data_IF_048297404262
#
_entry.id   IF_048297404262
#
_cell.length_a   1.000
_cell.length_b   1.000
_cell.length_c   1.000
_cell.angle_alpha   90.00
_cell.angle_beta   90.00
_cell.angle_gamma   90.00
#
_symmetry.space_group_name_H-M   'P 1'
#
loop_
_entity.id
_entity.type
_entity.pdbx_description
1 polymer ?
#
# COMPACT_ATOMS: atom_id res chain seq x y z
N UNK A 1 34.80 -26.39 -61.02
CA UNK A 1 33.69 -25.24 -60.94
C UNK A 1 33.54 -25.25 -59.73
N UNK A 2 33.27 -24.41 -58.84
CA UNK A 2 33.07 -24.46 -57.65
C UNK A 2 31.86 -23.34 -57.81
N UNK A 3 30.56 -23.59 -57.38
CA UNK A 3 29.25 -22.70 -56.97
C UNK A 3 29.43 -22.48 -55.52
N UNK A 4 29.75 -21.39 -54.93
CA UNK A 4 29.45 -20.11 -54.00
C UNK A 4 27.95 -19.96 -53.56
N UNK A 5 27.52 -20.34 -52.43
CA UNK A 5 26.08 -20.51 -52.42
C UNK A 5 26.47 -18.95 -51.34
N UNK A 6 25.70 -17.53 -51.90
CA UNK A 6 25.18 -16.69 -51.38
C UNK A 6 24.13 -17.06 -50.39
N UNK A 7 24.44 -17.22 -49.10
CA UNK A 7 23.60 -16.77 -47.79
C UNK A 7 22.62 -15.36 -47.73
N UNK A 8 21.75 -15.33 -48.33
CA UNK A 8 21.16 -13.91 -47.93
C UNK A 8 20.82 -13.82 -46.61
N UNK A 9 21.37 -12.68 -45.93
CA UNK A 9 21.29 -12.04 -44.70
C UNK A 9 20.26 -11.47 -44.74
N UNK A 10 19.10 -11.37 -44.12
CA UNK A 10 17.71 -10.81 -44.09
C UNK A 10 16.08 -11.77 -43.83
N UNK A 11 16.58 -12.54 -42.61
CA UNK A 11 15.75 -13.12 -41.72
C UNK A 11 16.03 -12.58 -40.45
N UNK A 12 16.25 -12.18 -39.72
CA UNK A 12 16.89 -11.86 -38.42
C UNK A 12 16.52 -10.59 -37.70
N UNK A 13 15.59 -10.14 -38.45
CA UNK A 13 15.08 -8.55 -37.63
C UNK A 13 13.90 -8.17 -37.89
N UNK A 14 12.96 -9.26 -37.44
CA UNK A 14 11.65 -8.35 -37.21
C UNK A 14 10.63 -9.45 -35.92
N UNK A 15 11.67 -9.86 -35.27
CA UNK A 15 10.97 -10.75 -33.93
C UNK A 15 11.04 -10.07 -32.57
N UNK A 16 11.78 -9.21 -32.54
CA UNK A 16 12.00 -8.17 -31.18
C UNK A 16 11.40 -6.55 -31.30
N UNK A 17 10.26 -6.78 -31.57
CA UNK A 17 9.01 -5.69 -31.27
C UNK A 17 7.71 -6.03 -31.08
N UNK A 18 7.72 -6.93 -30.23
CA UNK A 18 6.28 -7.04 -29.44
C UNK A 18 6.42 -7.62 -27.98
N UNK A 19 7.07 -6.97 -27.53
CA UNK A 19 6.73 -7.14 -25.92
C UNK A 19 7.33 -6.07 -24.77
N UNK A 20 7.07 -4.67 -24.87
CA UNK A 20 7.32 -3.83 -23.95
C UNK A 20 6.17 -3.22 -23.28
N UNK A 21 4.85 -3.90 -23.41
CA UNK A 21 4.13 -3.61 -22.02
C UNK A 21 4.57 -4.11 -20.72
N UNK A 22 6.23 -3.65 -20.22
CA UNK A 22 5.86 -3.51 -18.70
C UNK A 22 4.89 -3.80 -17.84
N UNK A 23 4.65 -4.98 -17.05
CA UNK A 23 3.38 -4.94 -16.55
C UNK A 23 3.96 -3.96 -15.23
N UNK A 24 2.91 -2.95 -14.56
CA UNK A 24 3.23 -2.11 -13.64
C UNK A 24 3.60 -3.96 -12.68
N UNK A 25 4.00 -2.76 -11.76
CA UNK A 25 5.11 -3.11 -10.35
C UNK A 25 4.22 -4.33 -9.70
N UNK A 26 3.59 -5.55 -10.73
CA UNK A 26 3.84 -6.52 -9.40
C UNK A 26 5.03 -7.56 -9.18
N UNK A 27 6.07 -6.71 -8.11
CA UNK A 27 6.94 -7.30 -8.47
C UNK A 27 6.48 -8.15 -7.39
N UNK A 28 6.05 -9.32 -7.96
CA UNK A 28 6.19 -10.99 -7.23
C UNK A 28 6.91 -12.07 -8.09
N UNK A 29 8.30 -11.76 -7.74
CA UNK A 29 8.74 -12.63 -7.70
C UNK A 29 9.01 -13.98 -7.90
N UNK A 30 7.75 -14.54 -8.46
CA UNK A 30 7.28 -15.84 -7.93
C UNK A 30 7.10 -16.70 -9.37
N UNK A 31 7.54 -18.33 -9.62
CA UNK A 31 7.35 -19.17 -10.31
C UNK A 31 5.88 -19.07 -11.47
N UNK A 32 5.61 -18.37 -12.51
CA UNK A 32 4.38 -18.52 -13.32
C UNK A 32 4.37 -19.90 -14.65
N UNK A 33 3.69 -20.41 -14.52
CA UNK A 33 3.24 -21.55 -15.23
C UNK A 33 2.27 -21.56 -15.96
N UNK A 34 2.39 -21.37 -17.39
CA UNK A 34 1.67 -20.98 -18.59
C UNK A 34 1.30 -22.66 -18.93
N UNK A 35 0.30 -22.68 -19.34
CA UNK A 35 -0.60 -24.10 -19.48
C UNK A 35 -1.61 -23.61 -20.85
N UNK A 36 -1.65 -22.45 -21.53
CA UNK A 36 -2.53 -22.84 -22.99
C UNK A 36 -1.83 -20.86 -23.23
N UNK A 37 -2.27 -20.65 -24.61
CA UNK A 37 -2.30 -19.23 -25.21
C UNK A 37 -2.84 -18.53 -24.00
N UNK A 38 -2.49 -17.06 -23.54
CA UNK A 38 -2.99 -16.07 -22.40
C UNK A 38 -3.31 -16.99 -21.31
N UNK A 39 -3.03 -17.83 -20.74
CA UNK A 39 -3.13 -18.92 -19.67
C UNK A 39 -2.20 -18.71 -18.74
N UNK A 40 -2.31 -18.58 -17.69
CA UNK A 40 -1.09 -18.63 -16.73
C UNK A 40 -1.72 -18.50 -15.17
N UNK A 41 -0.94 -19.03 -14.26
CA UNK A 41 -0.85 -19.15 -12.77
C UNK A 41 0.29 -18.93 -12.43
N UNK A 42 0.15 -17.65 -11.22
CA UNK A 42 1.73 -17.48 -10.54
C UNK A 42 1.75 -17.19 -9.28
N UNK A 43 2.37 -18.08 -8.45
CA UNK A 43 2.68 -18.07 -7.60
C UNK A 43 3.65 -17.61 -6.79
N UNK A 44 3.74 -16.64 -5.61
CA UNK A 44 4.46 -15.47 -4.90
C UNK A 44 5.03 -16.11 -3.66
N UNK A 45 5.93 -15.52 -2.74
CA UNK A 45 5.80 -15.44 -0.96
C UNK A 45 6.32 -14.19 -0.81
N UNK A 46 5.75 -13.39 0.50
CA UNK A 46 6.46 -12.28 1.04
C UNK A 46 6.58 -12.85 2.61
N UNK A 47 7.59 -12.22 3.21
CA UNK A 47 7.61 -11.98 4.34
C UNK A 47 8.11 -10.92 4.97
N UNK A 48 8.14 -10.66 6.33
CA UNK A 48 8.84 -9.32 6.94
C UNK A 48 8.84 -9.83 8.51
N UNK A 49 10.20 -10.35 9.00
CA UNK A 49 10.20 -10.07 10.52
C UNK A 49 10.87 -8.87 11.06
N UNK A 50 10.88 -8.86 12.20
CA UNK A 50 11.71 -7.67 12.96
C UNK A 50 12.17 -7.75 14.68
N UNK A 51 13.10 -7.26 15.04
CA UNK A 51 13.17 -7.47 16.10
C UNK A 51 13.07 -5.69 16.85
N UNK A 52 12.12 -5.37 17.40
CA UNK A 52 11.92 -4.23 18.08
C UNK A 52 12.41 -4.09 19.70
N UNK A 53 12.57 -2.80 20.24
CA UNK A 53 12.84 -2.54 21.40
C UNK A 53 12.37 -1.16 21.84
N UNK A 54 11.12 -1.03 22.62
CA UNK A 54 10.26 -0.08 22.72
C UNK A 54 10.04 0.82 24.44
N UNK A 55 10.50 1.40 24.35
CA UNK A 55 10.47 2.58 25.91
C UNK A 55 8.90 2.16 26.63
N UNK A 56 8.83 1.51 27.52
CA UNK A 56 7.88 1.28 28.26
C UNK A 56 6.73 0.83 27.65
N UNK A 57 7.73 -0.34 26.53
CA UNK A 57 7.03 -1.89 26.48
C UNK A 57 6.87 -2.88 26.76
N UNK A 58 7.55 -2.94 27.70
CA UNK A 58 7.48 -4.62 28.48
C UNK A 58 5.92 -4.79 29.33
N UNK A 59 5.62 -5.64 29.73
CA UNK A 59 3.98 -6.05 30.73
C UNK A 59 4.24 -5.21 32.11
N UNK A 60 5.51 -5.00 32.46
CA UNK A 60 5.53 -4.05 33.93
C UNK A 60 4.69 -2.72 33.20
N UNK A 61 4.92 -1.76 32.40
CA UNK A 61 4.74 -0.81 31.75
C UNK A 61 5.63 0.64 32.30
N UNK A 62 6.93 -0.08 32.71
CA UNK A 62 7.95 1.16 33.13
C UNK A 62 9.36 0.73 32.79
N UNK A 63 9.62 -0.76 31.75
CA UNK A 63 10.83 -1.13 30.98
C UNK A 63 10.66 -1.46 30.20
N UNK A 64 11.67 -1.41 29.29
CA UNK A 64 11.64 -1.42 27.71
C UNK A 64 11.07 -2.70 27.34
N UNK A 65 10.99 -2.74 26.30
CA UNK A 65 10.58 -4.12 25.81
C UNK A 65 11.16 -4.54 24.52
N UNK A 66 11.85 -6.08 24.49
CA UNK A 66 12.53 -6.31 23.45
C UNK A 66 11.95 -7.80 22.90
N UNK A 67 11.56 -7.55 21.83
CA UNK A 67 10.73 -8.26 20.96
C UNK A 67 11.20 -8.80 19.49
N UNK A 68 11.04 -10.23 19.55
CA UNK A 68 11.27 -11.05 17.93
C UNK A 68 9.85 -11.22 17.36
N UNK A 69 9.05 -10.44 15.87
CA UNK A 69 7.83 -10.94 15.06
C UNK A 69 8.27 -11.33 14.20
N UNK A 70 7.44 -11.55 13.76
CA UNK A 70 6.67 -12.05 11.98
C UNK A 70 5.82 -11.03 11.75
N UNK A 71 6.06 -10.20 11.35
CA UNK A 71 5.22 -8.44 11.29
C UNK A 71 4.38 -9.39 9.74
N UNK A 72 4.69 -9.99 8.89
CA UNK A 72 3.56 -10.08 7.73
C UNK A 72 4.29 -11.16 6.93
N UNK A 73 3.61 -12.32 6.58
CA UNK A 73 3.72 -13.18 5.82
C UNK A 73 2.26 -13.16 4.84
N UNK A 74 2.49 -13.42 3.18
CA UNK A 74 2.10 -13.34 2.20
C UNK A 74 2.07 -14.86 1.59
N UNK A 75 0.99 -14.97 0.78
CA UNK A 75 1.11 -15.96 -0.63
C UNK A 75 0.44 -15.58 -1.57
N UNK A 76 0.99 -15.05 -2.95
CA UNK A 76 0.42 -14.27 -3.59
C UNK A 76 0.44 -15.48 -4.91
N UNK A 77 -0.70 -15.43 -5.03
CA UNK A 77 -1.54 -16.18 -6.38
C UNK A 77 -2.40 -15.74 -7.69
N UNK A 78 -1.48 -15.40 -8.36
CA UNK A 78 -2.49 -14.62 -9.63
C UNK A 78 -2.51 -15.26 -10.64
N UNK A 79 -3.65 -15.35 -11.99
CA UNK A 79 -3.75 -16.12 -12.88
C UNK A 79 -4.64 -15.19 -14.22
N UNK A 80 -4.20 -15.97 -15.12
CA UNK A 80 -5.04 -15.30 -15.84
C UNK A 80 -5.51 -16.65 -17.04
N UNK A 81 -6.63 -16.61 -17.02
CA UNK A 81 -7.65 -17.30 -17.84
C UNK A 81 -7.92 -17.06 -19.58
N UNK A 82 -7.29 -15.61 -19.50
CA UNK A 82 -7.43 -15.17 -21.01
C UNK A 82 -6.91 -13.96 -21.14
N UNK A 83 -6.95 -13.23 -21.57
CA UNK A 83 -5.96 -11.87 -22.05
C UNK A 83 -6.67 -10.81 -21.07
N UNK A 84 -8.56 -10.78 -21.22
CA UNK A 84 -8.91 -9.80 -20.87
C UNK A 84 -9.63 -10.46 -19.32
N UNK A 85 -9.11 -11.34 -18.65
CA UNK A 85 -9.88 -12.12 -17.45
C UNK A 85 -9.10 -12.35 -17.08
N UNK A 86 -8.26 -11.72 -15.42
CA UNK A 86 -7.38 -12.04 -14.71
C UNK A 86 -8.25 -12.35 -13.49
N UNK A 87 -7.27 -12.86 -12.12
CA UNK A 87 -7.84 -12.91 -11.35
C UNK A 87 -6.63 -13.02 -10.22
N UNK A 88 -6.54 -12.79 -9.10
CA UNK A 88 -5.87 -12.91 -7.66
C UNK A 88 -6.56 -13.27 -6.21
N UNK A 89 -5.44 -13.80 -5.56
CA UNK A 89 -5.63 -14.30 -4.22
C UNK A 89 -4.30 -14.45 -3.59
N UNK A 90 -4.96 -13.19 -2.23
CA UNK A 90 -3.50 -12.93 -1.67
C UNK A 90 -4.14 -13.51 -0.35
N UNK A 91 -2.84 -13.70 0.61
CA UNK A 91 -3.14 -13.95 2.23
C UNK A 91 -2.17 -12.95 3.11
N UNK A 92 -2.67 -12.41 4.05
CA UNK A 92 -1.90 -11.93 4.60
C UNK A 92 -1.96 -13.18 6.37
N UNK A 93 -0.72 -13.11 7.23
CA UNK A 93 -0.57 -13.72 8.32
C UNK A 93 -1.84 -12.86 9.38
N UNK A 94 -2.35 -13.51 9.65
CA UNK A 94 -3.48 -12.76 11.00
C UNK A 94 -2.50 -12.13 12.17
N UNK A 95 -2.98 -10.77 12.94
CA UNK A 95 -2.33 -9.88 13.49
C UNK A 95 -3.07 -10.37 15.02
N UNK A 96 -4.01 -10.81 15.03
CA UNK A 96 -4.15 -11.63 16.34
C UNK A 96 -4.36 -12.73 16.61
N UNK A 97 -3.71 -13.62 15.69
CA UNK A 97 -4.03 -15.03 15.59
C UNK A 97 -2.81 -15.76 14.64
N UNK A 98 -2.96 -16.75 14.64
CA UNK A 98 -1.85 -17.60 14.01
C UNK A 98 -2.15 -17.85 12.68
N UNK A 99 -3.10 -17.79 12.33
CA UNK A 99 -3.93 -18.03 10.69
C UNK A 99 -3.28 -17.54 10.17
N UNK A 100 -3.97 -17.78 8.64
CA UNK A 100 -3.88 -16.91 7.45
C UNK A 100 -5.02 -16.92 6.92
N UNK A 101 -5.41 -14.90 6.56
CA UNK A 101 -6.67 -14.66 6.41
C UNK A 101 -6.77 -14.25 4.79
N UNK A 102 -7.72 -14.34 3.75
CA UNK A 102 -8.10 -13.70 2.41
C UNK A 102 -7.85 -12.41 2.99
N UNK A 103 -6.56 -11.39 2.14
CA UNK A 103 -6.65 -10.18 2.03
C UNK A 103 -7.11 -9.55 0.66
N UNK A 104 -6.59 -10.64 -0.69
CA UNK A 104 -7.39 -9.73 -1.81
C UNK A 104 -8.23 -11.49 -2.15
N UNK A 105 -8.96 -11.54 -3.05
CA UNK A 105 -9.69 -12.37 -3.59
C UNK A 105 -10.31 -11.89 -4.64
N UNK A 106 -10.23 -11.47 -6.15
CA UNK A 106 -11.24 -10.53 -6.98
C UNK A 106 -10.71 -11.53 -8.33
N UNK A 107 -11.69 -10.91 -8.95
CA UNK A 107 -11.41 -10.91 -10.67
C UNK A 107 -11.51 -9.81 -11.36
N UNK A 108 -10.62 -9.66 -12.36
CA UNK A 108 -10.75 -7.89 -13.35
C UNK A 108 -10.88 -9.11 -14.40
N UNK A 109 -11.46 -7.76 -15.06
CA UNK A 109 -12.32 -7.95 -16.33
C UNK A 109 -11.88 -7.01 -17.05
N UNK A 110 -10.79 -6.92 -18.17
CA UNK A 110 -10.73 -5.74 -19.39
C UNK A 110 -11.60 -5.72 -20.05
N UNK A 111 -12.55 -4.52 -19.99
CA UNK A 111 -13.25 -4.50 -20.97
C UNK A 111 -12.78 -3.67 -22.52
N UNK A 112 -12.55 -2.33 -22.13
CA UNK A 112 -11.11 -1.86 -23.11
C UNK A 112 -9.98 -1.75 -22.32
N UNK A 113 -8.73 -1.48 -22.98
CA UNK A 113 -7.32 -1.29 -22.97
C UNK A 113 -7.56 -0.43 -21.37
N UNK A 114 -8.51 1.23 -21.51
CA UNK A 114 -8.31 1.71 -20.40
C UNK A 114 -9.59 1.85 -19.21
N UNK A 115 -10.07 0.71 -19.70
CA UNK A 115 -10.93 0.30 -18.49
C UNK A 115 -11.22 -1.01 -17.79
N UNK A 116 -10.63 -1.92 -17.30
CA UNK A 116 -10.87 -2.92 -16.06
C UNK A 116 -11.81 -2.81 -14.96
N UNK A 117 -12.96 -3.59 -15.13
CA UNK A 117 -13.79 -4.11 -13.95
C UNK A 117 -13.45 -5.18 -12.91
N UNK A 118 -13.12 -5.09 -11.35
CA UNK A 118 -12.57 -5.61 -10.42
C UNK A 118 -13.57 -6.09 -9.35
N UNK A 119 -13.68 -7.08 -9.41
CA UNK A 119 -15.18 -7.56 -8.20
C UNK A 119 -14.21 -8.81 -7.22
N UNK A 120 -14.93 -8.20 -6.13
CA UNK A 120 -14.39 -9.07 -4.92
C UNK A 120 -13.77 -8.65 -3.95
N UNK A 121 -12.95 -8.94 -3.07
CA UNK A 121 -12.08 -8.13 -2.29
C UNK A 121 -10.97 -8.23 -2.50
N UNK A 122 -10.61 -6.72 -2.30
CA UNK A 122 -9.05 -5.45 -2.40
C UNK A 122 -8.98 -4.52 -2.01
N UNK A 123 -7.99 -3.65 -1.83
CA UNK A 123 -7.54 -2.48 -1.37
C UNK A 123 -8.73 -1.76 -2.09
N UNK A 124 -9.49 -1.07 -1.38
CA UNK A 124 -10.80 0.18 -1.76
C UNK A 124 -9.46 1.60 -1.99
N UNK A 125 -10.16 2.25 -3.17
CA UNK A 125 -8.99 3.24 -3.83
C UNK A 125 -8.65 3.84 -2.50
N UNK A 126 -7.72 4.48 -2.74
CA UNK A 126 -7.06 5.21 -0.98
C UNK A 126 -5.87 5.89 -1.88
N UNK A 127 -5.34 6.79 -0.71
CA UNK A 127 -3.95 7.52 -0.81
C UNK A 127 -2.74 6.60 -0.86
N UNK A 128 -1.92 7.51 -1.45
CA UNK A 128 -0.49 7.16 -1.86
C UNK A 128 0.21 5.43 -0.65
N UNK A 129 0.27 6.40 0.07
CA UNK A 129 0.79 5.23 1.43
C UNK A 129 -0.01 4.05 2.29
N UNK A 130 -1.11 4.02 1.63
CA UNK A 130 -1.73 2.81 2.02
C UNK A 130 -1.92 2.10 0.77
N UNK A 131 -2.16 2.15 -0.70
CA UNK A 131 -1.92 1.51 -1.95
C UNK A 131 -0.53 0.87 -1.85
N UNK A 132 0.83 1.44 -1.63
CA UNK A 132 2.17 1.18 -1.50
C UNK A 132 2.21 0.21 -0.34
N UNK A 133 0.73 0.10 0.42
CA UNK A 133 1.21 -1.31 1.45
C UNK A 133 2.95 -1.09 2.01
N UNK A 134 3.12 -1.98 3.16
CA UNK A 134 4.11 -2.37 3.60
C UNK A 134 5.12 -2.79 2.94
N UNK A 135 5.04 -3.41 2.03
CA UNK A 135 6.59 -3.62 1.08
C UNK A 135 6.75 -2.96 0.48
N UNK A 136 6.15 -1.79 0.02
CA UNK A 136 6.81 -0.89 -0.94
C UNK A 136 6.68 0.85 -0.47
N UNK A 137 6.72 0.51 0.67
CA UNK A 137 7.14 1.99 1.44
C UNK A 137 8.12 2.36 1.69
N UNK A 138 8.39 3.81 1.90
CA UNK A 138 9.78 4.09 2.65
C UNK A 138 9.69 3.87 3.82
N UNK A 139 11.25 3.05 3.90
CA UNK A 139 11.93 2.87 5.46
C UNK A 139 10.80 1.49 6.11
N UNK A 140 10.33 0.39 4.91
CA UNK A 140 10.18 -0.60 5.38
C UNK A 140 8.75 -0.74 6.27
N UNK A 141 7.74 -1.51 6.12
CA UNK A 141 6.32 -1.71 6.95
C UNK A 141 5.24 -0.74 6.33
N UNK A 142 4.15 -0.66 7.08
CA UNK A 142 3.50 0.40 6.64
C UNK A 142 3.91 1.77 7.26
N UNK A 143 3.25 3.05 6.55
CA UNK A 143 3.13 4.36 7.45
C UNK A 143 2.35 3.89 8.72
N UNK A 144 2.79 4.00 10.04
CA UNK A 144 2.32 3.68 11.11
C UNK A 144 0.83 3.82 11.54
N UNK A 145 -0.39 4.14 11.09
CA UNK A 145 -1.38 4.00 11.01
C UNK A 145 -2.02 5.34 11.69
N UNK A 146 -1.21 6.57 11.77
CA UNK A 146 -1.00 7.51 12.30
C UNK A 146 -2.10 9.17 11.10
N UNK A 147 -1.15 8.89 10.72
CA UNK A 147 -1.69 9.84 9.40
C UNK A 147 -2.72 9.01 8.57
N UNK A 148 -2.60 8.07 7.84
CA UNK A 148 -3.31 6.95 6.76
C UNK A 148 -4.02 6.04 7.62
N UNK A 149 -5.33 6.41 7.53
CA UNK A 149 -5.66 5.90 8.79
C UNK A 149 -7.55 4.58 7.89
N UNK A 150 -7.04 4.00 7.54
CA UNK A 150 -8.26 2.62 6.61
C UNK A 150 -8.81 2.10 7.14
N UNK A 151 -8.35 1.95 8.66
CA UNK A 151 -8.87 0.93 9.79
C UNK A 151 -9.95 1.24 10.47
N UNK A 152 -11.36 1.68 9.74
CA UNK A 152 -12.37 2.11 10.15
C UNK A 152 -13.39 0.24 10.49
N UNK A 153 -12.33 -0.71 9.33
CA UNK A 153 -12.92 -1.90 8.78
C UNK A 153 -12.35 -2.88 9.61
N UNK A 154 -11.91 -2.60 10.73
CA UNK A 154 -11.89 -3.94 11.89
C UNK A 154 -10.70 -4.68 10.60
N UNK A 155 -9.55 -4.60 10.35
CA UNK A 155 -8.56 -5.45 10.57
C UNK A 155 -7.67 -6.02 9.12
N UNK A 156 -8.47 -5.53 7.76
CA UNK A 156 -7.15 -5.70 6.57
C UNK A 156 -6.88 -4.18 6.05
N UNK A 157 -6.74 -2.66 6.60
CA UNK A 157 -6.52 -1.85 6.24
C UNK A 157 -6.71 -1.07 4.89
N UNK A 158 -8.00 -1.08 5.11
CA UNK A 158 -8.95 -0.30 3.87
C UNK A 158 -9.04 -1.68 2.63
N UNK A 159 -8.86 -3.00 2.84
CA UNK A 159 -9.40 -4.03 2.30
C UNK A 159 -11.23 -4.21 2.42
N UNK A 160 -11.87 -4.29 1.15
CA UNK A 160 -13.50 -4.02 1.45
C UNK A 160 -14.12 -5.45 0.25
N UNK A 161 -14.82 -6.22 0.33
CA UNK A 161 -15.32 -6.76 -0.85
C UNK A 161 -16.19 -5.71 -1.37
N UNK A 162 -16.25 -5.36 -2.81
CA UNK A 162 -17.08 -4.82 -3.76
C UNK A 162 -16.68 -4.83 -5.62
N UNK A 163 -16.91 -3.84 -6.06
CA UNK A 163 -16.90 -3.19 -7.36
C UNK A 163 -16.03 -2.40 -7.55
N UNK A 164 -15.28 -2.50 -8.62
CA UNK A 164 -14.79 -1.29 -9.31
C UNK A 164 -14.43 -0.79 -10.57
N UNK A 165 -14.16 0.13 -10.97
CA UNK A 165 -13.83 0.66 -12.09
C UNK A 165 -12.54 1.17 -12.13
N UNK A 166 -11.75 0.60 -12.65
CA UNK A 166 -9.98 1.21 -12.79
C UNK A 166 -9.43 0.95 -13.97
N UNK A 167 -8.83 2.10 -14.59
CA UNK A 167 -8.07 2.18 -15.36
C UNK A 167 -7.21 3.61 -15.56
N UNK A 168 -6.86 3.54 -16.76
CA UNK A 168 -5.26 4.53 -17.03
C UNK A 168 -6.05 5.29 -18.42
N UNK A 169 -5.47 6.58 -18.39
CA UNK A 169 -5.99 7.19 -19.78
C UNK A 169 -4.80 8.34 -19.82
N UNK A 170 -4.48 8.81 -20.92
CA UNK A 170 -3.12 9.93 -21.69
C UNK A 170 -1.75 8.99 -21.53
N UNK A 171 -1.38 7.69 -22.11
CA UNK A 171 -0.58 6.76 -21.98
C UNK A 171 -0.05 6.46 -20.62
N UNK A 172 -0.84 6.36 -19.78
CA UNK A 172 -0.70 6.04 -18.48
C UNK A 172 -0.66 7.16 -17.46
N UNK A 173 -0.38 8.14 -17.86
CA UNK A 173 -0.25 9.38 -16.80
C UNK A 173 -1.23 9.72 -16.04
N UNK A 174 -2.89 9.34 -16.62
CA UNK A 174 -3.73 9.66 -15.36
C UNK A 174 -4.60 8.49 -15.06
N UNK A 175 -4.07 8.20 -13.72
CA UNK A 175 -5.06 6.45 -13.40
C UNK A 175 -6.28 7.02 -12.46
N UNK A 176 -7.09 6.14 -12.85
CA UNK A 176 -8.43 6.29 -12.11
C UNK A 176 -8.94 4.93 -11.67
N UNK A 177 -9.53 5.36 -10.22
CA UNK A 177 -10.69 4.58 -9.53
C UNK A 177 -11.79 4.85 -9.21
N UNK A 178 -13.03 4.12 -9.50
CA UNK A 178 -13.97 4.13 -8.68
C UNK A 178 -15.13 2.96 -8.38
N UNK A 179 -15.54 3.13 -7.06
CA UNK A 179 -16.03 2.01 -6.72
C UNK A 179 -17.09 1.86 -5.42
N UNK A 180 -17.58 0.70 -5.35
CA UNK A 180 -18.95 0.80 -4.07
C UNK A 180 -18.34 -0.42 -3.69
N UNK A 181 -18.46 -0.39 -2.47
CA UNK A 181 -17.79 -1.46 -1.38
C UNK A 181 -18.72 -1.80 -0.33
N UNK A 182 -18.97 -3.06 0.49
CA UNK A 182 -19.42 -3.17 1.64
C UNK A 182 -19.49 -2.15 2.82
N UNK A 183 -18.33 -1.88 3.00
CA UNK A 183 -17.79 -0.85 4.07
C UNK A 183 -17.84 -1.52 4.93
N UNK A 184 -18.34 -0.36 6.29
CA UNK A 184 -19.14 -0.38 7.75
C UNK A 184 -20.00 -0.46 7.95
N UNK A 185 -20.90 -1.38 8.70
CA UNK A 185 -21.95 -1.38 9.39
C UNK A 185 -22.03 -0.99 10.50
N UNK A 186 -23.49 -0.32 10.84
CA UNK A 186 -23.19 -0.04 12.61
C UNK A 186 -23.02 -1.37 13.44
N UNK A 187 -23.08 -2.04 13.12
CA UNK A 187 -23.45 -3.50 13.90
C UNK A 187 -21.98 -4.39 13.99
N UNK A 188 -21.34 -3.74 13.04
CA UNK A 188 -20.21 -4.41 12.51
C UNK A 188 -19.18 -3.13 13.57
N UNK A 189 -18.88 -2.56 13.33
CA UNK A 189 -18.53 -1.21 14.26
C UNK A 189 -18.33 -1.46 15.59
N UNK A 190 -19.90 -1.15 16.43
CA UNK A 190 -19.99 -1.26 17.47
C UNK A 190 -20.04 -2.66 18.43
N UNK A 191 -19.36 -3.95 17.82
CA UNK A 191 -19.30 -4.96 18.01
C UNK A 191 -20.57 -5.64 18.84
N UNK A 192 -22.10 -5.39 18.29
CA UNK A 192 -23.38 -5.73 18.89
C UNK A 192 -23.94 -5.88 17.44
N UNK A 193 -24.76 -7.49 18.38
CA UNK A 193 -25.26 -8.41 17.73
C UNK A 193 -26.55 -7.33 18.43
N UNK A 194 -27.90 -6.93 17.40
CA UNK A 194 -29.14 -6.89 17.86
C UNK A 194 -29.58 -6.14 18.77
N UNK A 195 -28.93 -5.12 19.48
CA UNK A 195 -29.02 -4.64 20.73
C UNK A 195 -28.90 -3.08 20.26
N UNK A 196 -29.78 -2.29 20.60
CA UNK A 196 -29.46 -1.01 21.08
C UNK A 196 -30.08 0.26 19.22
N UNK A 197 -30.09 1.13 19.75
CA UNK A 197 -31.09 2.57 19.10
C UNK A 197 -30.98 2.41 17.62
N UNK A 198 -29.81 1.63 17.42
CA UNK A 198 -28.91 1.95 16.01
C UNK A 198 -29.88 0.98 15.30
N UNK A 199 -30.32 1.87 13.87
CA UNK A 199 -31.11 1.65 12.66
C UNK A 199 -30.56 0.22 12.13
N UNK A 200 -29.39 -0.34 12.23
CA UNK A 200 -28.55 -0.96 11.51
C UNK A 200 -28.63 -0.95 9.45
N UNK A 201 -28.85 0.50 9.64
CA UNK A 201 -28.78 0.43 8.10
C UNK A 201 -27.75 -0.06 7.20
N UNK A 202 -27.95 -0.61 6.49
CA UNK A 202 -26.85 -1.16 5.19
C UNK A 202 -26.36 -0.47 3.95
N UNK A 203 -26.19 0.72 4.16
CA UNK A 203 -25.16 1.34 3.03
C UNK A 203 -24.11 1.21 2.25
N UNK A 204 -23.61 1.02 1.17
CA UNK A 204 -22.63 1.22 0.11
C UNK A 204 -21.87 2.26 0.89
N UNK A 205 -20.28 1.44 0.71
CA UNK A 205 -19.02 2.62 0.50
C UNK A 205 -18.66 2.85 -0.89
N UNK A 206 -18.83 4.18 -1.26
CA UNK A 206 -18.52 4.12 -2.25
C UNK A 206 -16.54 4.92 -2.15
N UNK A 207 -15.43 4.68 -2.90
CA UNK A 207 -14.24 5.18 -2.83
C UNK A 207 -14.06 5.41 -4.23
N UNK A 208 -12.86 6.58 -4.09
CA UNK A 208 -12.49 6.88 -5.70
C UNK A 208 -10.90 7.31 -5.64
N UNK A 209 -10.26 7.02 -6.33
CA UNK A 209 -8.97 8.13 -6.73
C UNK A 209 -9.03 8.32 -8.20
N UNK A 210 -7.93 9.26 -7.95
CA UNK A 210 -7.43 10.19 -9.49
C UNK A 210 -6.39 10.39 -9.09
N UNK A 211 -4.96 9.94 -10.07
CA UNK A 211 -3.24 10.53 -9.91
C UNK A 211 -2.93 10.47 -11.48
N UNK A 212 -2.00 12.06 -11.30
CA UNK A 212 -1.78 12.28 -12.70
C UNK A 212 -0.09 12.53 -12.13
N UNK A 213 0.55 12.14 -13.39
CA UNK A 213 1.77 11.71 -13.48
C UNK A 213 2.65 12.65 -13.88
N UNK A 214 3.10 13.76 -13.75
CA UNK A 214 3.89 14.90 -14.59
C UNK A 214 4.72 14.13 -15.54
N UNK A 215 5.68 13.06 -14.74
CA UNK A 215 6.82 12.61 -15.67
C UNK A 215 6.97 11.46 -16.02
N UNK A 216 7.75 10.15 -15.32
CA UNK A 216 7.01 9.12 -15.67
C UNK A 216 5.66 8.46 -15.27
N UNK A 217 5.44 7.38 -16.13
CA UNK A 217 3.87 7.23 -15.98
C UNK A 217 4.11 6.34 -14.70
N UNK A 218 2.94 6.24 -13.60
CA UNK A 218 2.80 4.72 -12.94
C UNK A 218 2.10 4.27 -12.99
N UNK A 219 1.60 2.97 -14.04
CA UNK A 219 0.93 2.37 -14.54
C UNK A 219 0.30 1.16 -13.23
N UNK A 220 -0.84 0.53 -13.24
CA UNK A 220 -1.33 -0.34 -12.23
C UNK A 220 -2.62 0.50 -11.22
N UNK A 221 -3.05 -0.75 -10.72
CA UNK A 221 -4.21 0.00 -9.36
C UNK A 221 -3.16 0.49 -8.19
N UNK A 222 -2.07 -0.74 -8.12
CA UNK A 222 -1.17 -0.54 -6.57
C UNK A 222 -0.32 0.53 -6.80
N UNK A 223 -0.06 1.37 -5.74
CA UNK A 223 0.93 2.56 -5.57
C UNK A 223 2.40 1.58 -5.28
N UNK A 224 3.60 2.70 -5.09
CA UNK A 224 4.66 2.47 -4.46
C UNK A 224 5.37 3.87 -4.13
N UNK A 225 5.60 3.97 -2.72
CA UNK A 225 6.14 4.80 -1.90
C UNK A 225 8.02 5.71 -2.54
N UNK A 226 8.22 4.39 -2.90
CA UNK A 226 9.13 5.50 -3.92
C UNK A 226 10.07 3.83 -4.47
N UNK A 227 10.71 4.39 -5.82
CA UNK A 227 11.00 3.31 -7.02
C UNK A 227 12.67 3.09 -6.82
N UNK A 228 13.45 3.39 -5.74
CA UNK A 228 14.52 3.16 -5.24
C UNK A 228 15.78 3.49 -6.77
N UNK A 229 15.31 4.88 -7.24
CA UNK A 229 15.57 5.32 -8.44
C UNK A 229 15.96 4.85 -9.87
N UNK A 230 14.84 3.87 -9.80
CA UNK A 230 14.23 3.26 -11.32
C UNK A 230 13.53 4.32 -12.28
N UNK A 231 13.09 5.05 -11.65
CA UNK A 231 12.25 6.51 -12.20
C UNK A 231 12.41 7.61 -12.14
N UNK A 232 11.88 8.62 -12.81
CA UNK A 232 11.90 9.85 -12.55
C UNK A 232 10.19 9.91 -12.99
N UNK A 233 9.77 10.04 -10.98
CA UNK A 233 8.50 10.60 -10.31
C UNK A 233 7.98 11.86 -10.59
N UNK A 234 6.89 12.37 -10.42
CA UNK A 234 6.79 13.65 -10.11
C UNK A 234 4.78 13.21 -10.20
N UNK A 235 4.16 13.01 -8.92
CA UNK A 235 2.74 12.54 -9.07
C UNK A 235 2.17 13.51 -8.12
N UNK A 236 0.76 13.92 -8.02
CA UNK A 236 -0.35 14.12 -7.37
C UNK A 236 -1.50 13.15 -7.57
N UNK A 237 -1.87 12.65 -6.27
CA UNK A 237 -3.27 11.59 -5.71
C UNK A 237 -4.09 12.31 -5.22
N UNK A 238 -5.75 12.36 -5.77
CA UNK A 238 -6.29 12.80 -4.29
C UNK A 238 -7.05 11.60 -4.43
N UNK A 239 -7.55 10.75 -3.47
CA UNK A 239 -8.98 10.05 -2.73
C UNK A 239 -9.60 10.80 -2.12
N UNK A 240 -10.95 10.16 -2.24
CA UNK A 240 -11.79 10.05 -0.90
C UNK A 240 -12.82 9.00 -0.79
N UNK A 241 -13.76 8.63 -0.25
CA UNK A 241 -14.54 8.07 0.28
C UNK A 241 -15.36 8.04 0.95
N UNK A 242 -16.93 8.07 1.21
CA UNK A 242 -17.82 8.12 1.99
C UNK A 242 -19.41 6.89 1.89
N UNK A 243 -19.71 6.71 3.23
CA UNK A 243 -21.13 5.91 3.62
C UNK A 243 -21.93 6.61 4.42
N UNK A 244 -22.97 6.31 3.98
CA UNK A 244 -23.99 7.06 4.97
C UNK A 244 -24.08 5.51 6.19
N UNK A 245 -24.24 6.19 7.64
CA UNK A 245 -24.12 5.14 8.25
C UNK A 245 -22.80 4.50 8.56
N UNK A 246 -21.29 4.63 8.01
CA UNK A 246 -20.25 4.30 8.27
C UNK A 246 -19.76 4.32 9.59
N UNK A 247 -20.32 4.93 9.96
CA UNK A 247 -19.71 5.07 11.68
C UNK A 247 -20.64 4.96 12.65
N UNK A 248 -20.53 4.19 13.45
CA UNK A 248 -21.24 3.87 14.75
C UNK A 248 -20.65 4.11 16.07
N UNK A 249 -21.43 4.58 17.36
CA UNK A 249 -20.92 4.36 18.67
C UNK A 249 -22.20 3.68 18.97
N UNK A 250 -22.19 2.49 20.34
CA UNK A 250 -24.01 2.32 21.29
C UNK A 250 -24.69 3.04 20.72
N UNK A 251 -24.57 4.21 21.12
CA UNK A 251 -26.02 5.20 20.64
C UNK A 251 -26.50 5.50 19.34
N UNK A 252 -25.13 5.99 18.85
CA UNK A 252 -25.79 7.26 17.37
C UNK A 252 -25.04 6.53 16.47
N UNK A 253 -25.41 6.41 15.24
CA UNK A 253 -25.24 6.15 13.35
C UNK A 253 -24.68 7.28 12.72
N UNK A 254 -23.54 7.74 12.01
CA UNK A 254 -23.25 8.84 11.39
C UNK A 254 -23.08 8.19 9.74
N UNK A 255 -22.38 9.40 9.31
CA UNK A 255 -22.19 9.16 8.04
C UNK A 255 -20.40 9.30 8.24
N UNK A 256 -19.68 7.97 7.32
CA UNK A 256 -18.14 8.33 7.15
C UNK A 256 -17.61 9.21 6.03
N UNK A 257 -16.92 9.90 6.45
CA UNK A 257 -16.23 10.51 5.11
C UNK A 257 -15.07 10.87 5.07
N UNK A 258 -14.22 10.58 4.55
CA UNK A 258 -12.60 11.21 4.55
C UNK A 258 -12.20 11.45 2.46
N UNK A 259 -11.13 12.28 2.90
CA UNK A 259 -10.26 12.45 1.53
C UNK A 259 -8.76 13.00 1.95
N UNK A 260 -7.83 13.03 0.90
CA UNK A 260 -6.86 13.09 1.18
C UNK A 260 -6.14 13.29 -0.23
N UNK A 261 -4.95 14.31 0.15
CA UNK A 261 -4.00 14.51 -1.61
C UNK A 261 -2.84 14.27 -1.15
N UNK A 262 -1.86 13.45 -2.01
CA UNK A 262 -1.26 12.99 -1.68
C UNK A 262 -0.25 13.23 -2.93
N UNK A 263 1.37 13.24 -3.20
CA UNK A 263 1.95 14.00 -3.81
C UNK A 263 3.62 12.82 -3.42
N UNK A 264 4.23 12.34 -4.69
CA UNK A 264 5.72 11.66 -4.85
C UNK A 264 6.42 12.34 -5.67
N UNK A 265 7.66 12.50 -5.44
CA UNK A 265 8.79 13.14 -6.14
C UNK A 265 9.95 11.94 -6.12
N UNK A 266 10.44 11.44 -7.36
CA UNK A 266 11.46 10.99 -7.19
C UNK A 266 12.15 11.35 -8.23
N UNK A 267 13.82 11.67 -7.87
CA UNK A 267 14.78 12.04 -9.07
C UNK A 267 15.66 10.94 -9.23
N UNK A 268 15.95 10.81 -10.38
CA UNK A 268 17.23 10.23 -10.55
C UNK A 268 18.52 11.02 -10.69
N UNK A 269 19.66 10.67 -10.62
CA UNK A 269 20.82 11.42 -11.34
C UNK A 269 21.23 12.42 -10.46
N UNK A 270 20.99 12.56 -8.73
CA UNK A 270 20.65 13.72 -8.25
C UNK A 270 22.53 13.24 -7.11
N UNK A 271 23.49 13.64 -7.70
CA UNK A 271 24.88 13.66 -7.11
C UNK A 271 25.06 11.70 -7.89
N UNK A 272 25.73 11.26 -6.60
CA UNK A 272 25.74 9.79 -6.72
C UNK A 272 24.54 8.83 -6.15
N UNK A 273 23.34 9.66 -6.67
CA UNK A 273 22.16 8.34 -6.32
C UNK A 273 20.79 9.19 -6.42
N UNK A 274 19.45 8.95 -5.94
CA UNK A 274 18.59 9.26 -6.47
C UNK A 274 17.69 10.05 -4.77
N UNK A 275 16.93 10.73 -5.15
CA UNK A 275 16.07 11.30 -4.04
C UNK A 275 14.73 11.12 -3.97
N UNK A 276 14.17 10.56 -2.98
CA UNK A 276 12.50 10.60 -3.05
C UNK A 276 11.87 11.20 -1.70
N UNK A 277 10.70 11.60 -2.09
CA UNK A 277 10.13 12.70 -1.40
C UNK A 277 9.03 12.70 -1.71
N UNK A 278 7.75 12.20 -0.28
CA UNK A 278 6.55 11.88 0.01
C UNK A 278 5.84 12.63 0.79
N UNK A 279 4.75 13.11 0.63
CA UNK A 279 3.64 13.75 1.57
C UNK A 279 2.20 13.64 1.13
N UNK A 280 1.45 13.60 1.96
CA UNK A 280 0.07 13.77 2.41
C UNK A 280 -0.51 14.34 2.99
N UNK A 281 -1.43 14.85 2.74
CA UNK A 281 -2.93 15.48 3.87
C UNK A 281 -3.71 14.43 4.04
N UNK A 282 -4.99 14.27 4.86
CA UNK A 282 -6.18 13.65 5.34
C UNK A 282 -6.78 14.28 6.10
N UNK A 283 -8.28 14.07 5.59
CA UNK A 283 -9.34 14.77 6.65
C UNK A 283 -10.00 13.73 6.67
N UNK A 284 -10.96 13.41 8.17
CA UNK A 284 -11.88 12.33 8.38
C UNK A 284 -12.90 12.85 9.06
N UNK A 285 -14.03 12.33 8.65
CA UNK A 285 -15.29 12.99 9.52
C UNK A 285 -16.54 11.97 9.97
N UNK A 286 -16.52 11.34 10.78
CA UNK A 286 -17.59 10.78 11.57
C UNK A 286 -18.81 11.13 12.01
N UNK A 287 -19.41 12.36 11.33
CA UNK A 287 -20.57 13.12 12.00
C UNK A 287 -20.51 12.80 13.34
N UNK A 288 -19.44 13.28 13.81
CA UNK A 288 -19.33 13.22 15.71
C UNK A 288 -19.76 11.79 16.36
N UNK A 289 -19.89 11.05 15.71
CA UNK A 289 -19.85 9.40 16.24
C UNK A 289 -18.73 8.83 16.71
N UNK A 290 -17.92 9.04 16.22
CA UNK A 290 -16.39 8.45 16.41
C UNK A 290 -15.37 9.36 16.64
N UNK A 291 -15.47 10.02 17.37
CA UNK A 291 -14.38 11.30 17.83
C UNK A 291 -12.82 11.11 17.98
N UNK A 292 -12.61 9.92 18.28
CA UNK A 292 -11.30 9.02 18.18
C UNK A 292 -10.76 9.54 17.05
N UNK A 293 -11.82 8.86 15.71
CA UNK A 293 -11.08 8.69 14.64
C UNK A 293 -11.31 10.15 13.66
N UNK A 294 -11.81 10.94 13.91
CA UNK A 294 -12.08 12.07 13.41
C UNK A 294 -11.16 13.00 13.60
N UNK A 295 -10.60 13.86 12.54
CA UNK A 295 -9.51 14.94 12.86
C UNK A 295 -8.82 15.07 11.27
N UNK A 296 -7.63 16.03 11.33
CA UNK A 296 -6.64 15.66 10.61
C UNK A 296 -4.84 15.49 10.24
N UNK A 297 -4.78 14.68 9.48
CA UNK A 297 -3.58 13.96 9.45
C UNK A 297 -2.28 14.46 8.25
N UNK A 298 -1.05 14.46 8.61
CA UNK A 298 -0.32 14.70 7.64
C UNK A 298 0.70 13.95 7.78
N UNK A 299 1.65 13.65 6.48
CA UNK A 299 2.53 12.72 6.29
C UNK A 299 3.62 13.05 5.60
N UNK A 300 4.65 13.04 5.62
CA UNK A 300 5.88 13.93 5.13
C UNK A 300 7.02 12.21 5.05
N UNK A 301 7.81 12.12 4.02
CA UNK A 301 9.16 11.31 4.32
C UNK A 301 9.99 11.98 2.86
N UNK A 302 10.92 11.66 3.18
CA UNK A 302 12.45 11.97 2.27
C UNK A 302 13.21 10.99 2.27
N UNK A 303 13.50 9.86 1.56
CA UNK A 303 14.93 9.55 1.22
C UNK A 303 15.93 9.80 0.16
N UNK A 304 16.92 9.04 0.23
CA UNK A 304 18.17 9.28 -0.64
C UNK A 304 19.09 7.35 -1.12
N UNK A 305 18.75 7.41 -2.30
CA UNK A 305 19.36 5.89 -2.51
C UNK A 305 20.71 6.53 -2.74
N UNK A 306 21.78 5.43 -2.46
CA UNK A 306 23.08 5.68 -3.45
C UNK A 306 22.56 4.67 -4.45
N UNK A 307 23.63 5.33 -5.31
CA UNK A 307 23.87 4.67 -6.86
C UNK A 307 25.11 3.12 -6.63
N UNK A 308 25.87 3.73 -5.97
CA UNK A 308 26.68 2.83 -5.80
C UNK A 308 26.46 1.52 -4.80
N UNK A 309 27.12 0.49 -4.93
CA UNK A 309 26.77 -0.84 -3.95
C UNK A 309 27.42 -1.04 -2.82
N UNK A 310 27.42 -1.10 -1.90
CA UNK A 310 28.41 -1.55 -0.63
C UNK A 310 28.17 -2.69 -0.14
N UNK A 311 28.89 -4.13 -0.51
CA UNK A 311 28.93 -5.32 -0.36
C UNK A 311 27.52 -5.95 -1.27
N UNK A 312 26.72 -6.39 -0.90
CA UNK A 312 25.73 -7.06 -1.45
C UNK A 312 24.06 -6.06 -1.70
N UNK A 313 24.87 -4.87 -1.40
CA UNK A 313 23.15 -3.95 -1.74
C UNK A 313 23.47 -2.48 -1.20
N UNK A 314 22.43 -1.39 -1.62
CA UNK A 314 22.48 -0.33 -1.73
C UNK A 314 22.33 0.26 -0.04
N UNK A 315 22.64 1.87 0.04
CA UNK A 315 22.46 1.72 1.10
C UNK A 315 21.33 3.50 0.95
N UNK A 316 19.94 3.13 1.81
CA UNK A 316 19.01 4.19 1.30
C UNK A 316 18.74 4.91 2.92
N UNK A 317 19.13 6.24 3.24
CA UNK A 317 18.95 6.90 4.65
C UNK A 317 17.47 7.42 4.54
N UNK A 318 16.75 7.87 5.36
CA UNK A 318 15.29 7.83 5.21
C UNK A 318 14.93 9.11 6.38
N UNK A 319 14.28 9.79 6.69
CA UNK A 319 13.22 10.70 7.55
C UNK A 319 11.80 10.31 7.18
N UNK A 320 11.35 10.05 8.40
CA UNK A 320 9.25 10.26 7.96
C UNK A 320 8.80 11.03 9.22
N UNK A 321 8.00 11.07 8.87
CA UNK A 321 6.84 12.36 10.13
C UNK A 321 5.46 12.26 9.15
N UNK A 322 5.09 11.98 10.58
CA UNK A 322 3.75 11.65 10.88
C UNK A 322 2.48 12.84 11.99
N UNK A 323 1.55 12.62 11.74
CA UNK A 323 0.76 13.57 12.42
C UNK A 323 -0.60 13.49 12.46
N UNK A 324 -1.67 13.06 13.25
CA UNK A 324 -2.78 13.16 13.44
C UNK A 324 -3.35 14.53 14.61
N UNK A 325 -4.22 15.31 14.18
CA UNK A 325 -4.63 16.30 15.09
C UNK A 325 -6.17 15.45 15.48
N UNK A 326 -6.68 14.89 16.30
CA UNK A 326 -7.98 15.08 16.86
C UNK A 326 -8.96 16.09 17.23
N UNK A 327 -10.13 15.78 16.24
CA UNK A 327 -11.13 16.88 16.66
C UNK A 327 -11.86 16.67 17.93
N UNK A 328 -11.80 15.54 18.62
CA UNK A 328 -12.40 15.27 19.96
C UNK A 328 -11.74 16.06 21.09
N UNK A 329 -12.56 16.19 22.19
CA UNK A 329 -12.11 16.92 23.10
C UNK A 329 -11.60 16.24 24.25
N UNK A 330 -11.35 14.78 23.99
CA UNK A 330 -10.63 13.43 24.47
C UNK A 330 -9.99 12.95 24.18
N UNK A 331 -9.57 13.24 22.77
CA UNK A 331 -8.57 11.74 21.81
C UNK A 331 -7.79 12.81 21.99
N UNK A 332 -6.29 12.28 21.79
CA UNK A 332 -4.52 12.64 21.90
C UNK A 332 -4.47 12.99 20.98
N UNK A 333 -4.23 14.11 19.97
CA UNK A 333 -3.18 14.34 18.96
C UNK A 333 -1.68 13.41 18.95
N UNK A 334 -1.42 12.63 17.61
CA UNK A 334 -0.38 11.81 17.80
C UNK A 334 0.83 12.54 17.13
N UNK A 335 1.67 12.41 17.19
CA UNK A 335 2.98 12.78 16.09
C UNK A 335 4.10 11.79 16.36
N UNK A 336 4.77 11.32 15.00
CA UNK A 336 5.56 10.34 15.41
C UNK A 336 6.95 10.87 14.19
N UNK A 337 8.15 10.69 14.56
CA UNK A 337 9.36 10.53 14.09
C UNK A 337 9.94 9.51 13.41
N UNK A 338 10.47 8.84 12.42
CA UNK A 338 11.18 8.03 11.89
C UNK A 338 12.11 8.77 11.59
N UNK A 339 13.50 8.11 12.20
CA UNK A 339 14.84 8.34 11.34
C UNK A 339 15.25 6.87 10.65
N UNK A 340 15.77 6.47 9.58
CA UNK A 340 16.30 4.85 9.58
C UNK A 340 17.44 5.13 8.53
N UNK A 341 17.98 3.55 8.24
CA UNK A 341 18.23 3.51 6.40
C UNK A 341 17.86 1.99 6.40
N UNK A 342 17.69 1.43 5.25
CA UNK A 342 17.35 0.71 4.39
C UNK A 342 18.75 -0.08 4.06
N UNK A 343 19.17 -1.11 3.12
CA UNK A 343 20.14 -1.87 3.11
C UNK A 343 19.25 -2.58 1.71
N UNK A 344 19.34 -1.73 0.74
CA UNK A 344 18.38 -2.47 -0.50
C UNK A 344 19.91 -3.75 -1.37
N UNK A 345 19.15 -5.02 -0.62
CA UNK A 345 20.30 -6.01 -1.03
C UNK A 345 19.57 -6.68 -2.78
N UNK A 346 18.02 -6.38 -2.96
CA UNK A 346 17.73 -6.90 -3.97
C UNK A 346 16.02 -6.43 -4.51
N UNK A 347 16.25 -4.45 -4.91
CA UNK A 347 14.95 -3.58 -4.91
C UNK A 347 14.11 -3.96 -3.70
N UNK A 348 12.82 -4.27 -3.79
CA UNK A 348 12.08 -4.51 -2.86
C UNK A 348 11.48 -6.10 -1.93
N UNK A 349 12.75 -6.81 -3.43
CA UNK A 349 12.67 -8.44 -2.71
C UNK A 349 13.18 -8.95 -1.89
N UNK A 350 14.81 -8.24 -1.53
CA UNK A 350 15.06 -8.45 -0.17
C UNK A 350 15.89 -7.29 0.40
N UNK A 351 15.16 -6.71 1.16
CA UNK A 351 16.28 -5.53 2.43
C UNK A 351 16.26 -5.28 3.68
N UNK A 352 17.06 -5.25 4.16
CA UNK A 352 17.28 -5.03 6.21
C UNK A 352 16.81 -3.49 6.19
N UNK A 353 15.97 -3.27 7.32
CA UNK A 353 16.20 -2.11 7.67
C UNK A 353 16.13 -1.36 9.33
N UNK A 354 16.64 -0.81 9.38
CA UNK A 354 17.04 -0.18 10.98
C UNK A 354 16.87 1.56 11.15
N UNK A 355 15.55 1.14 12.44
CA UNK A 355 14.43 2.88 12.32
C UNK A 355 14.57 2.43 13.96
N UNK A 356 14.75 4.73 13.80
CA UNK A 356 14.60 4.75 15.11
C UNK A 356 13.52 5.68 15.16
N UNK A 357 12.51 5.43 15.99
CA UNK A 357 11.13 6.55 16.04
C UNK A 357 11.11 7.03 17.42
N UNK A 358 11.00 8.12 17.42
CA UNK A 358 10.29 8.76 18.25
C UNK A 358 8.09 9.13 18.32
N UNK A 359 7.55 9.00 19.47
CA UNK A 359 6.08 8.96 19.11
C UNK A 359 5.66 9.51 20.46
N UNK A 360 4.86 10.77 20.06
CA UNK A 360 3.84 11.59 21.34
C UNK A 360 2.73 11.29 21.34
N UNK A 361 2.05 11.07 21.91
CA UNK A 361 0.55 11.54 22.30
C UNK A 361 0.42 12.73 23.37
N UNK A 362 -0.20 13.52 23.36
CA UNK A 362 -1.16 14.84 23.70
C UNK A 362 -1.37 14.10 25.31
N UNK A 363 -0.57 14.50 26.25
CA UNK A 363 -1.12 14.16 27.43
C UNK A 363 0.27 13.26 28.42
N UNK A 364 1.39 12.49 27.42
CA UNK A 364 1.90 11.63 27.85
C UNK A 364 3.62 12.01 27.54
N UNK A 365 4.30 11.31 27.90
CA UNK A 365 5.73 11.55 27.65
C UNK A 365 5.83 10.80 26.71
N UNK A 366 6.80 11.35 25.62
CA UNK A 366 7.54 10.75 24.09
C UNK A 366 7.85 8.96 24.72
N UNK A 367 7.59 8.61 23.65
CA UNK A 367 7.86 6.97 23.71
C UNK A 367 8.84 6.52 22.57
N UNK A 368 10.05 6.13 22.67
CA UNK A 368 11.23 6.00 20.86
C UNK A 368 11.12 4.38 21.43
N UNK A 369 11.25 4.17 20.12
CA UNK A 369 11.57 2.57 19.56
C UNK A 369 12.68 2.41 18.93
N UNK A 370 13.52 1.30 18.72
CA UNK A 370 14.40 1.26 17.79
C UNK A 370 13.86 -0.45 17.12
N UNK A 371 13.40 -0.47 15.85
CA UNK A 371 13.40 -1.32 14.92
C UNK A 371 14.19 -1.97 13.89
N UNK A 372 14.43 -3.34 14.02
CA UNK A 372 15.29 -3.71 12.72
C UNK A 372 14.51 -4.91 12.18
N UNK A 373 14.46 -4.65 10.79
CA UNK A 373 13.33 -5.44 10.12
C UNK A 373 14.07 -6.26 8.93
N UNK A 374 13.49 -7.40 8.59
CA UNK A 374 14.16 -8.04 7.25
C UNK A 374 13.12 -8.17 6.79
N UNK A 375 13.02 -8.11 5.20
CA UNK A 375 12.24 -7.97 4.44
C UNK A 375 12.41 -9.33 3.28
N UNK A 376 11.84 -10.14 2.69
CA UNK A 376 12.20 -10.94 1.49
C UNK A 376 10.83 -10.91 1.06
N UNK A 377 10.78 -10.95 -0.61
CA UNK A 377 9.87 -11.53 -1.42
C UNK A 377 10.37 -11.92 -2.75
N UNK A 378 9.60 -12.93 -3.18
CA UNK A 378 9.66 -13.44 -4.19
C UNK A 378 7.91 -14.04 -5.02
#
# INVERSE_FOLDING_TARGET
MMMKFKMKKSVLATALLAATSIPALTAHAGATINFGEDKSISLGFGMRSSFSSVEDGAPNGTSRSQDFSLNSARIYISGSLNKNIKGMLNTEKDIAGEGFQVIDGNVQIQIIPELTIWAGRFLSPSDRANMAGPYYSLGGGYWSGIASRYGFNGGYIGRDDGVAAVGELLDGKLGYSLGAFEGNTAFKIAGLTNQGPLTGSDGLMYAGRLQYDFWDAEPGYYGTGNYLGAKDILAVGIAGRTQNNGAASLTKEGRYSSYSVDFLLEKKDVGPGAVSFEAAYYDYDTDDVFLSEQGKAYSAGAGYIFSEPVGWGKFQPFVRYQKFNSDALTASDIKKYDVGVNYIIEGYNAQVSAIYSDTKVSGTDNKNAFNVALQIQF
#
